data_IF_769630674108
#
_entry.id   IF_769630674108
#
_cell.length_a   1.000
_cell.length_b   1.000
_cell.length_c   1.000
_cell.angle_alpha   90.00
_cell.angle_beta   90.00
_cell.angle_gamma   90.00
#
_symmetry.space_group_name_H-M   'P 1'
#
loop_
_entity.id
_entity.type
_entity.pdbx_description
1 polymer ?
#
# COMPACT_ATOMS: atom_id res chain seq x y z
N UNK A 1 8.70 -21.29 7.56
CA UNK A 1 8.45 -22.34 6.67
C UNK A 1 8.87 -23.54 7.75
N UNK A 2 8.51 -24.99 7.80
CA UNK A 2 8.97 -26.25 8.09
C UNK A 2 8.79 -27.20 7.56
N UNK A 3 9.98 -27.92 7.43
CA UNK A 3 9.62 -29.02 6.28
C UNK A 3 9.61 -30.04 7.76
N UNK A 4 9.16 -31.41 7.75
CA UNK A 4 8.99 -32.44 8.60
C UNK A 4 8.99 -33.78 7.58
N UNK A 5 9.63 -34.74 8.15
CA UNK A 5 9.70 -35.86 7.87
C UNK A 5 8.80 -36.65 8.64
N UNK A 6 8.07 -37.53 8.29
CA UNK A 6 6.88 -38.58 8.38
C UNK A 6 7.58 -39.86 9.05
N UNK A 7 7.02 -40.51 9.93
CA UNK A 7 7.85 -41.89 10.20
C UNK A 7 7.37 -43.23 9.12
N UNK A 8 6.29 -42.66 7.94
CA UNK A 8 6.63 -43.32 6.83
C UNK A 8 7.82 -42.97 6.02
N UNK A 9 8.83 -41.81 6.32
CA UNK A 9 9.77 -41.72 5.22
C UNK A 9 9.81 -39.81 4.17
N UNK A 10 8.43 -39.81 4.00
CA UNK A 10 8.00 -39.02 3.42
C UNK A 10 7.88 -37.23 3.67
N UNK A 11 8.06 -36.23 2.80
CA UNK A 11 8.59 -34.99 3.47
C UNK A 11 7.49 -34.09 3.31
N UNK A 12 7.18 -33.90 4.49
CA UNK A 12 6.02 -32.81 4.35
C UNK A 12 6.68 -31.09 4.25
N UNK A 13 5.99 -29.91 4.01
CA UNK A 13 6.41 -28.94 3.79
C UNK A 13 5.15 -27.80 4.29
N UNK A 14 5.18 -27.48 5.73
CA UNK A 14 4.16 -26.56 5.82
C UNK A 14 4.09 -25.06 6.43
N UNK A 15 3.65 -24.55 5.48
CA UNK A 15 3.22 -22.57 5.50
C UNK A 15 2.99 -22.32 6.57
N UNK A 16 3.76 -20.68 6.21
CA UNK A 16 2.66 -19.86 7.05
C UNK A 16 1.05 -19.90 7.12
N UNK A 17 0.76 -19.69 5.63
CA UNK A 17 -0.84 -19.95 5.22
C UNK A 17 -1.75 -21.33 6.43
N UNK A 18 -1.09 -22.42 6.10
CA UNK A 18 -1.65 -23.53 6.99
C UNK A 18 -1.79 -23.01 8.22
N UNK A 19 -0.32 -22.40 8.95
CA UNK A 19 -0.63 -22.21 10.50
C UNK A 19 -1.55 -21.31 10.52
N UNK A 20 -1.75 -20.40 9.84
CA UNK A 20 -3.17 -19.15 10.14
C UNK A 20 -4.42 -20.04 9.90
N UNK A 21 -4.64 -20.55 8.69
CA UNK A 21 -5.70 -21.60 8.89
C UNK A 21 -6.11 -22.65 9.83
N UNK A 22 -5.27 -23.29 11.05
CA UNK A 22 -4.91 -24.05 11.75
C UNK A 22 -5.47 -23.24 13.22
N UNK A 23 -5.11 -21.96 13.48
CA UNK A 23 -6.07 -21.37 14.50
C UNK A 23 -7.19 -20.31 14.35
N UNK A 24 -7.28 -20.03 12.55
CA UNK A 24 -8.69 -19.73 12.12
C UNK A 24 -9.72 -20.53 13.20
N UNK A 25 -9.11 -22.09 13.35
CA UNK A 25 -10.81 -23.10 13.77
C UNK A 25 -11.00 -22.74 15.18
N UNK A 26 -9.92 -21.83 15.65
CA UNK A 26 -10.08 -21.46 16.99
C UNK A 26 -10.75 -19.84 17.35
N UNK A 27 -10.08 -19.43 16.41
CA UNK A 27 -10.53 -17.99 16.36
C UNK A 27 -10.55 -17.87 14.73
N UNK A 28 -11.73 -17.30 14.20
CA UNK A 28 -12.09 -16.74 12.56
C UNK A 28 -11.50 -15.53 12.78
N UNK A 29 -10.86 -14.94 13.46
CA UNK A 29 -9.96 -13.51 13.02
C UNK A 29 -9.01 -13.00 13.35
N UNK A 30 -8.47 -14.79 13.42
CA UNK A 30 -7.17 -14.76 13.45
C UNK A 30 -5.86 -14.92 12.14
N UNK A 31 -4.66 -13.41 12.86
CA UNK A 31 -4.46 -13.31 11.60
C UNK A 31 -2.39 -13.49 12.00
N UNK A 32 -1.74 -13.43 11.32
CA UNK A 32 -0.37 -13.59 11.55
C UNK A 32 0.15 -12.15 11.97
N UNK A 33 -1.02 -11.30 13.18
CA UNK A 33 -0.29 -10.29 13.61
C UNK A 33 0.17 -10.52 15.53
N UNK A 34 1.35 -10.40 15.54
CA UNK A 34 1.65 -10.39 17.28
C UNK A 34 1.96 -9.18 17.53
N UNK A 35 1.80 -8.91 19.22
CA UNK A 35 2.02 -8.01 19.50
C UNK A 35 4.16 -7.84 20.07
N UNK A 36 4.72 -9.30 20.13
CA UNK A 36 5.99 -9.48 20.30
C UNK A 36 5.86 -11.06 19.39
N UNK A 37 7.48 -10.54 19.53
CA UNK A 37 8.20 -12.14 18.35
C UNK A 37 7.97 -13.18 19.72
N UNK A 38 7.98 -12.93 21.05
CA UNK A 38 7.78 -14.09 21.46
C UNK A 38 6.35 -14.80 21.88
N UNK A 39 5.69 -14.04 21.35
CA UNK A 39 4.23 -14.19 21.36
C UNK A 39 4.12 -15.18 19.63
N UNK A 40 4.61 -14.29 19.17
CA UNK A 40 4.64 -14.93 17.58
C UNK A 40 5.42 -16.27 17.32
N UNK A 41 6.44 -16.97 18.59
CA UNK A 41 7.13 -18.16 18.25
C UNK A 41 5.89 -19.41 19.40
N UNK A 42 5.38 -18.53 20.40
CA UNK A 42 4.22 -19.55 21.21
C UNK A 42 3.60 -19.79 19.92
N UNK A 43 2.85 -19.38 19.27
CA UNK A 43 1.94 -19.94 18.14
C UNK A 43 2.97 -20.68 17.35
N UNK A 44 4.04 -20.54 17.04
CA UNK A 44 4.71 -21.13 16.08
C UNK A 44 5.01 -22.72 16.57
N UNK A 45 5.29 -22.42 18.04
CA UNK A 45 5.69 -23.84 18.81
C UNK A 45 4.38 -24.81 19.19
N UNK A 46 3.43 -23.81 19.19
CA UNK A 46 2.13 -24.50 19.65
C UNK A 46 1.44 -25.43 17.84
N UNK A 47 1.46 -24.63 16.85
CA UNK A 47 1.23 -25.36 15.55
C UNK A 47 2.26 -26.66 15.53
N UNK A 48 3.46 -26.01 15.40
CA UNK A 48 4.54 -27.41 15.57
C UNK A 48 3.94 -28.32 16.51
N UNK A 49 3.63 -28.51 17.72
CA UNK A 49 3.40 -29.39 18.31
C UNK A 49 2.15 -30.37 17.93
N UNK A 50 1.18 -29.56 17.22
CA UNK A 50 -0.06 -30.21 16.41
C UNK A 50 0.29 -31.25 15.64
N UNK A 51 1.25 -30.91 14.72
CA UNK A 51 1.50 -31.84 13.65
C UNK A 51 3.18 -32.30 13.57
N UNK A 52 3.74 -32.65 14.58
CA UNK A 52 4.81 -33.44 14.91
C UNK A 52 4.21 -34.87 15.59
N UNK A 53 3.80 -35.90 14.93
CA UNK A 53 3.76 -37.17 15.19
C UNK A 53 4.58 -37.93 16.03
N UNK A 54 4.36 -38.91 17.14
CA UNK A 54 5.76 -39.64 17.12
C UNK A 54 6.47 -40.41 15.87
N UNK A 55 7.95 -40.28 16.06
CA UNK A 55 8.89 -40.68 15.18
C UNK A 55 9.06 -39.50 14.16
N UNK A 56 8.17 -38.82 13.94
CA UNK A 56 8.28 -38.11 13.12
C UNK A 56 9.91 -37.01 13.51
N UNK A 57 10.84 -36.15 12.26
CA UNK A 57 11.76 -35.62 12.67
C UNK A 57 11.74 -34.08 11.95
N UNK A 58 12.00 -32.97 12.06
CA UNK A 58 12.19 -31.61 11.82
C UNK A 58 13.58 -31.42 10.84
N UNK A 59 13.47 -31.55 9.66
CA UNK A 59 14.42 -31.20 8.48
C UNK A 59 14.96 -30.10 8.52
N UNK A 60 13.85 -29.01 8.31
CA UNK A 60 14.53 -27.68 8.32
C UNK A 60 13.18 -26.69 8.55
N UNK A 61 13.79 -26.16 9.43
CA UNK A 61 12.84 -24.87 10.16
C UNK A 61 13.39 -23.34 9.62
N UNK A 62 12.70 -22.55 9.49
CA UNK A 62 12.82 -21.51 9.31
C UNK A 62 11.40 -20.37 9.95
N UNK A 63 11.81 -19.86 10.91
CA UNK A 63 10.96 -18.68 11.57
C UNK A 63 11.37 -17.23 10.94
N UNK A 64 10.41 -16.98 10.52
CA UNK A 64 11.03 -14.68 10.71
C UNK A 64 9.91 -14.11 11.08
N UNK A 65 10.26 -13.10 11.37
CA UNK A 65 9.08 -11.71 11.99
C UNK A 65 9.94 -10.91 11.62
N UNK A 66 8.62 -10.08 11.15
CA UNK A 66 9.32 -8.64 10.21
C UNK A 66 8.46 -7.59 10.72
N UNK A 67 8.64 -6.70 11.71
CA UNK A 67 8.14 -5.31 11.77
C UNK A 67 6.81 -4.85 11.35
N UNK A 68 5.68 -4.78 11.50
CA UNK A 68 4.12 -4.13 11.12
C UNK A 68 4.10 -2.83 11.44
N UNK A 69 3.43 -1.86 10.85
CA UNK A 69 3.67 -1.78 9.84
C UNK A 69 4.86 -1.37 8.86
N UNK A 70 4.46 -2.01 7.17
CA UNK A 70 5.65 -1.72 6.87
C UNK A 70 5.94 -0.39 5.69
N UNK A 71 7.23 0.24 5.85
CA UNK A 71 7.08 1.28 4.67
C UNK A 71 8.40 1.09 3.70
N UNK A 72 8.43 2.01 2.90
CA UNK A 72 9.59 1.95 2.13
C UNK A 72 9.54 3.69 1.69
N UNK A 73 10.97 3.80 0.79
CA UNK A 73 11.14 5.43 0.81
C UNK A 73 12.17 5.37 -0.48
N UNK A 74 12.07 6.23 -1.19
CA UNK A 74 13.08 7.30 -2.25
C UNK A 74 13.33 8.25 -1.87
N UNK A 75 14.94 8.04 -1.96
CA UNK A 75 15.24 10.42 -2.05
C UNK A 75 15.48 10.43 -3.28
N UNK A 76 14.82 11.37 -4.12
CA UNK A 76 15.41 11.46 -5.63
C UNK A 76 16.20 13.26 -5.40
N UNK A 77 16.78 13.27 -5.84
CA UNK A 77 17.15 15.14 -6.59
C UNK A 77 16.58 15.32 -7.50
N UNK A 78 15.95 16.32 -7.00
CA UNK A 78 14.57 17.35 -8.02
C UNK A 78 15.87 18.14 -8.89
N UNK A 79 17.00 18.45 -9.03
CA UNK A 79 17.65 18.99 -9.85
C UNK A 79 18.02 18.18 -11.34
N UNK A 80 18.11 16.89 -10.76
CA UNK A 80 19.09 15.68 -11.75
C UNK A 80 18.05 14.55 -11.77
N UNK A 81 17.06 14.33 -11.33
CA UNK A 81 16.30 13.23 -11.19
C UNK A 81 17.03 12.17 -10.86
N UNK A 82 18.44 11.61 -10.44
CA UNK A 82 19.14 11.11 -9.90
C UNK A 82 18.42 10.18 -8.44
N UNK A 83 18.24 8.69 -8.48
CA UNK A 83 17.85 9.08 -7.26
C UNK A 83 19.24 8.30 -6.25
N UNK A 84 18.95 9.22 -5.21
CA UNK A 84 19.91 9.23 -4.13
C UNK A 84 20.06 7.91 -3.03
N UNK A 85 19.01 7.84 -2.83
CA UNK A 85 18.72 6.60 -1.67
C UNK A 85 17.67 5.71 -1.95
N UNK A 86 16.92 4.53 -1.63
CA UNK A 86 16.24 3.66 -1.56
C UNK A 86 15.83 2.91 -0.67
N UNK A 87 15.52 2.98 0.28
CA UNK A 87 14.94 1.97 1.33
C UNK A 87 13.63 0.99 1.22
N UNK A 88 13.70 -0.21 0.86
CA UNK A 88 12.95 -0.90 0.96
C UNK A 88 11.99 -1.79 1.44
N UNK A 89 12.14 -1.88 3.23
CA UNK A 89 11.21 -1.97 4.07
C UNK A 89 11.95 -1.66 5.71
N UNK A 90 11.22 -1.56 6.75
CA UNK A 90 11.45 -1.41 7.72
C UNK A 90 11.98 -2.72 8.29
N UNK A 91 13.27 -2.44 9.44
CA UNK A 91 13.28 -3.49 10.31
C UNK A 91 14.88 -4.15 9.14
N UNK A 92 15.57 -4.99 10.62
CA UNK A 92 17.24 -4.96 10.25
C UNK A 92 16.95 -6.14 8.82
N UNK A 93 17.92 -5.89 7.97
CA UNK A 93 17.85 -6.66 7.03
C UNK A 93 18.68 -8.09 7.21
N UNK A 94 18.00 -9.00 7.44
CA UNK A 94 18.90 -10.62 7.61
C UNK A 94 19.20 -11.09 6.31
N UNK A 95 18.42 -11.01 5.05
CA UNK A 95 18.89 -11.98 4.37
C UNK A 95 18.85 -10.98 2.75
N UNK A 96 19.64 -11.34 2.08
CA UNK A 96 19.84 -10.62 0.07
C UNK A 96 18.38 -11.19 -0.43
N UNK A 97 18.31 -10.28 -1.47
CA UNK A 97 17.10 -10.86 -2.42
C UNK A 97 15.88 -10.92 -1.53
N UNK A 98 15.75 -10.03 -0.25
CA UNK A 98 14.48 -9.47 -0.25
C UNK A 98 13.68 -8.50 -0.90
N UNK A 99 12.36 -8.41 -0.76
CA UNK A 99 11.36 -7.60 -1.60
C UNK A 99 11.61 -6.48 -1.00
N UNK A 100 12.10 -5.08 -2.10
CA UNK A 100 11.88 -4.32 -1.91
C UNK A 100 10.87 -3.17 -2.37
N UNK A 101 10.11 -2.86 -1.16
CA UNK A 101 8.82 -2.41 -1.17
C UNK A 101 8.80 -1.24 -2.45
N UNK A 102 9.32 -0.29 -2.65
CA UNK A 102 9.78 0.98 -3.42
C UNK A 102 10.05 0.39 -4.58
N UNK A 103 10.46 -0.77 -5.28
CA UNK A 103 10.80 -0.93 -6.62
C UNK A 103 9.49 -1.93 -7.06
N UNK A 104 9.48 -3.00 -6.09
CA UNK A 104 8.56 -4.24 -6.07
C UNK A 104 7.39 -4.55 -6.26
N UNK A 105 6.76 -3.43 -5.22
CA UNK A 105 5.03 -2.88 -5.13
C UNK A 105 4.44 -2.67 -5.65
N UNK A 106 3.19 -2.79 -6.31
CA UNK A 106 2.71 -1.90 -6.65
C UNK A 106 1.40 -1.33 -5.48
N UNK A 107 1.06 -0.01 -5.41
CA UNK A 107 -0.19 0.47 -4.18
C UNK A 107 -1.07 1.73 -5.41
N UNK A 108 -1.85 1.61 -4.85
CA UNK A 108 -3.03 2.42 -5.10
C UNK A 108 -2.59 4.28 -4.52
N UNK A 109 -2.14 5.07 -5.78
CA UNK A 109 -1.46 6.30 -5.22
C UNK A 109 -2.41 7.38 -4.51
N UNK A 110 -3.83 6.94 -4.68
CA UNK A 110 -4.60 7.60 -3.77
C UNK A 110 -4.47 9.39 -4.45
N UNK A 111 -4.96 9.97 -3.33
CA UNK A 111 -4.60 11.96 -3.57
C UNK A 111 -3.47 12.39 -3.90
N UNK A 112 -2.66 11.42 -4.17
CA UNK A 112 -1.37 12.07 -4.60
C UNK A 112 -1.40 12.24 -5.97
N UNK A 113 -2.12 12.21 -6.85
CA UNK A 113 -2.02 11.73 -8.28
C UNK A 113 -2.81 12.74 -8.65
N UNK A 114 -4.06 13.37 -8.24
CA UNK A 114 -4.51 14.83 -7.94
C UNK A 114 -3.12 16.44 -8.44
N UNK A 115 -2.28 15.77 -7.97
CA UNK A 115 -1.45 16.65 -8.31
C UNK A 115 -0.72 16.61 -10.01
N UNK A 116 -0.58 15.00 -10.08
CA UNK A 116 0.18 15.27 -11.63
C UNK A 116 -1.33 14.80 -12.74
N UNK A 117 -2.39 14.32 -12.56
CA UNK A 117 -3.22 14.33 -13.01
C UNK A 117 -4.25 15.08 -13.41
N UNK A 118 -4.39 15.85 -12.24
CA UNK A 118 -4.88 16.98 -12.42
C UNK A 118 -4.99 18.54 -12.39
N UNK A 119 -4.03 18.88 -10.85
CA UNK A 119 -3.24 19.63 -11.09
C UNK A 119 -1.89 20.55 -11.88
N UNK A 120 -1.54 19.66 -12.48
CA UNK A 120 -0.40 19.82 -13.36
C UNK A 120 -0.48 20.44 -14.72
N UNK A 121 -1.24 19.31 -15.10
CA UNK A 121 -1.90 19.92 -16.15
C UNK A 121 -3.05 20.99 -16.58
N UNK A 122 -3.46 20.98 -15.43
CA UNK A 122 -4.57 22.75 -15.23
C UNK A 122 -3.42 24.13 -15.08
N UNK A 123 -2.60 23.92 -14.36
CA UNK A 123 -1.71 24.67 -14.53
C UNK A 123 -0.58 24.64 -15.72
N UNK A 124 -0.61 24.04 -16.32
CA UNK A 124 0.56 24.12 -17.55
C UNK A 124 -0.20 24.54 -19.22
N UNK A 125 -1.19 23.65 -18.65
CA UNK A 125 -2.09 23.33 -20.37
C UNK A 125 -3.43 24.32 -20.29
N UNK A 126 -3.96 24.93 -19.63
CA UNK A 126 -5.05 25.48 -19.18
C UNK A 126 -5.44 26.72 -19.02
N UNK A 127 -3.98 27.55 -18.47
CA UNK A 127 -4.13 28.98 -18.28
C UNK A 127 -4.49 28.88 -16.82
N UNK A 128 -5.02 27.93 -16.44
CA UNK A 128 -5.18 27.96 -14.98
C UNK A 128 -3.68 28.03 -13.70
N UNK A 129 -3.97 29.02 -12.45
CA UNK A 129 -3.23 29.57 -11.55
C UNK A 129 -3.21 28.37 -9.94
N UNK A 130 -2.91 28.88 -8.67
CA UNK A 130 -3.18 28.30 -7.63
C UNK A 130 -3.98 29.32 -7.34
N UNK A 131 -4.38 30.78 -7.64
CA UNK A 131 -5.10 31.56 -7.62
C UNK A 131 -6.52 31.21 -8.34
N UNK A 132 -6.80 30.32 -8.78
CA UNK A 132 -8.13 29.94 -9.69
C UNK A 132 -9.13 29.02 -8.66
N UNK A 133 -10.50 29.43 -8.81
CA UNK A 133 -11.20 29.07 -7.91
C UNK A 133 -11.96 28.16 -8.13
N UNK A 134 -12.72 27.22 -7.48
CA UNK A 134 -13.98 26.11 -7.84
C UNK A 134 -14.97 26.29 -6.77
N UNK A 135 -16.38 26.07 -7.07
CA UNK A 135 -17.16 25.71 -5.83
C UNK A 135 -16.99 24.36 -5.21
N UNK A 136 -16.67 24.60 -3.93
CA UNK A 136 -16.84 22.94 -3.14
C UNK A 136 -18.09 22.72 -2.51
N UNK A 137 -18.65 22.34 -3.06
CA UNK A 137 -20.11 22.34 -2.95
C UNK A 137 -20.84 20.60 -3.11
N UNK A 138 -22.22 20.17 -2.79
CA UNK A 138 -22.72 18.66 -2.76
C UNK A 138 -22.55 18.36 -4.80
N UNK A 139 -21.67 17.60 -5.35
CA UNK A 139 -21.43 17.47 -6.98
C UNK A 139 -21.43 15.71 -6.75
N UNK A 140 -22.03 15.59 -7.40
CA UNK A 140 -22.23 13.96 -8.40
C UNK A 140 -20.96 13.69 -9.89
N UNK A 141 -20.79 12.54 -10.08
CA UNK A 141 -20.26 11.67 -11.28
C UNK A 141 -21.67 11.62 -12.21
N UNK A 142 -20.77 11.74 -13.64
CA UNK A 142 -21.77 11.36 -14.59
C UNK A 142 -23.09 10.68 -14.04
N UNK A 143 -22.49 8.83 -13.28
CA UNK A 143 -23.22 8.12 -13.03
C UNK A 143 -24.28 8.24 -11.87
N UNK A 144 -23.97 9.55 -11.36
CA UNK A 144 -25.09 10.03 -10.24
C UNK A 144 -23.82 9.86 -9.29
N UNK A 145 -23.10 8.79 -8.61
CA UNK A 145 -22.31 9.05 -7.25
C UNK A 145 -22.10 10.06 -6.64
N UNK A 146 -22.28 9.86 -5.30
CA UNK A 146 -21.83 11.55 -4.73
C UNK A 146 -20.37 11.26 -5.01
N UNK A 147 -19.96 12.21 -4.62
CA UNK A 147 -18.15 13.19 -4.43
C UNK A 147 -18.18 13.63 -3.52
N UNK A 148 -17.11 12.42 -2.66
CA UNK A 148 -17.28 13.13 -0.77
C UNK A 148 -16.17 13.56 -0.71
N UNK A 149 -15.73 14.69 -0.52
CA UNK A 149 -14.95 15.37 0.35
C UNK A 149 -14.42 14.00 1.91
N UNK A 150 -13.09 13.73 2.21
CA UNK A 150 -12.69 13.45 3.67
C UNK A 150 -13.10 13.76 4.45
N UNK A 151 -13.25 15.47 4.79
CA UNK A 151 -14.05 16.36 5.64
C UNK A 151 -15.55 15.68 5.94
N UNK A 152 -16.16 15.66 4.83
CA UNK A 152 -17.63 15.11 5.33
C UNK A 152 -18.37 16.51 4.96
N UNK A 153 -17.69 17.41 4.93
CA UNK A 153 -18.34 18.74 4.74
C UNK A 153 -17.55 19.82 3.10
N UNK A 154 -18.54 20.73 3.31
CA UNK A 154 -17.84 21.27 1.56
C UNK A 154 -17.29 22.84 2.29
N UNK A 155 -17.09 23.88 1.27
CA UNK A 155 -15.74 24.90 1.88
C UNK A 155 -16.42 25.98 1.27
N UNK A 156 -17.32 25.99 0.02
CA UNK A 156 -17.49 27.29 -0.89
C UNK A 156 -16.57 27.42 -1.71
N UNK A 157 -16.40 29.09 -2.28
CA UNK A 157 -15.64 29.34 -3.16
C UNK A 157 -13.87 28.78 -2.57
N UNK A 158 -13.51 27.83 -2.97
CA UNK A 158 -11.88 27.26 -2.92
C UNK A 158 -11.42 27.29 -4.03
N UNK A 159 -9.79 27.87 -3.36
CA UNK A 159 -8.96 27.80 -4.72
C UNK A 159 -8.13 26.60 -4.80
N UNK A 160 -7.36 26.61 -6.02
CA UNK A 160 -6.43 25.25 -6.08
C UNK A 160 -5.87 24.79 -5.39
N UNK A 161 -4.88 25.91 -4.49
CA UNK A 161 -3.70 26.16 -3.70
C UNK A 161 -4.66 25.51 -2.75
N UNK A 162 -5.65 26.14 -1.85
CA UNK A 162 -6.57 25.38 -0.55
C UNK A 162 -6.86 23.97 -0.89
N UNK A 163 -7.74 23.78 -2.18
CA UNK A 163 -7.76 22.71 -2.40
C UNK A 163 -6.75 21.57 -2.48
N UNK A 164 -5.18 21.54 -2.86
CA UNK A 164 -4.40 20.85 -3.07
C UNK A 164 -4.03 20.74 -0.81
N UNK A 165 -3.54 21.39 -0.80
CA UNK A 165 -3.63 21.84 0.62
C UNK A 165 -4.29 20.87 1.58
N UNK A 166 -5.54 20.56 1.29
CA UNK A 166 -6.88 19.81 2.21
C UNK A 166 -7.26 18.48 1.40
N UNK A 167 -6.53 18.58 0.30
CA UNK A 167 -7.12 17.40 -0.95
C UNK A 167 -8.73 17.38 -0.85
N UNK A 168 -9.21 18.63 -1.29
CA UNK A 168 -10.27 18.06 -1.44
C UNK A 168 -10.79 17.56 -2.48
N UNK A 169 -11.72 16.68 -3.11
CA UNK A 169 -12.19 15.76 -3.39
C UNK A 169 -12.66 16.59 -4.70
N UNK A 170 -14.07 17.26 -4.26
CA UNK A 170 -14.70 17.89 -5.28
C UNK A 170 -14.45 18.92 -6.00
N UNK A 171 -13.40 19.68 -5.49
CA UNK A 171 -12.63 20.59 -6.19
C UNK A 171 -11.78 19.82 -7.42
N UNK A 172 -10.96 18.68 -7.38
CA UNK A 172 -10.15 18.05 -7.61
C UNK A 172 -10.66 17.64 -8.82
N UNK A 173 -12.03 16.41 -8.45
CA UNK A 173 -13.22 15.90 -10.08
C UNK A 173 -13.32 17.48 -10.87
N UNK A 174 -14.30 18.61 -10.47
CA UNK A 174 -14.28 19.37 -11.48
C UNK A 174 -13.42 20.30 -12.09
N UNK A 175 -12.40 20.15 -11.33
CA UNK A 175 -10.54 20.96 -12.12
C UNK A 175 -10.55 20.20 -13.35
N UNK A 176 -10.76 18.47 -12.89
CA UNK A 176 -10.42 17.32 -14.09
C UNK A 176 -10.74 17.48 -14.91
N UNK A 177 -12.32 17.93 -14.72
CA UNK A 177 -13.59 17.80 -15.99
C UNK A 177 -13.08 19.01 -17.33
N UNK A 178 -12.63 20.28 -16.34
CA UNK A 178 -12.73 20.64 -16.90
C UNK A 178 -11.04 20.77 -17.90
N UNK A 179 -9.81 20.03 -17.11
CA UNK A 179 -8.40 19.66 -17.79
C UNK A 179 -8.97 18.43 -18.81
N UNK A 180 -9.85 17.71 -18.64
CA UNK A 180 -10.39 16.47 -19.12
C UNK A 180 -9.77 15.05 -18.70
N UNK A 181 -10.17 14.36 -18.33
CA UNK A 181 -9.52 12.96 -18.16
C UNK A 181 -8.85 12.38 -19.36
N UNK A 182 -8.60 12.42 -20.19
CA UNK A 182 -7.71 12.15 -21.47
C UNK A 182 -6.47 12.53 -21.12
N UNK A 183 -6.46 13.99 -20.79
CA UNK A 183 -5.13 15.00 -20.61
C UNK A 183 -4.58 14.67 -19.00
N UNK A 184 -5.45 14.24 -18.53
CA UNK A 184 -4.64 13.62 -17.15
C UNK A 184 -4.22 12.55 -17.58
N UNK A 185 -4.60 11.41 -18.32
CA UNK A 185 -3.94 10.48 -18.29
C UNK A 185 -2.39 10.43 -19.26
N UNK A 186 -2.50 11.18 -19.97
CA UNK A 186 -1.59 11.65 -20.90
C UNK A 186 -0.34 12.30 -20.35
N UNK A 187 -0.71 13.14 -18.96
CA UNK A 187 0.47 13.66 -18.12
C UNK A 187 0.91 12.35 -17.16
N UNK A 188 0.54 11.44 -16.73
CA UNK A 188 0.39 10.18 -16.03
C UNK A 188 1.56 9.52 -17.42
N UNK A 189 1.26 9.40 -18.61
CA UNK A 189 1.93 8.78 -19.49
C UNK A 189 3.16 9.53 -19.57
N UNK A 190 3.65 10.73 -19.30
CA UNK A 190 4.91 11.66 -19.63
C UNK A 190 5.34 11.48 -18.15
N UNK A 191 4.99 11.37 -17.28
CA UNK A 191 5.72 10.76 -16.00
C UNK A 191 5.96 9.33 -15.84
N UNK A 192 5.85 8.36 -16.70
CA UNK A 192 6.19 7.26 -16.82
C UNK A 192 5.15 6.13 -16.19
N UNK A 193 4.06 6.93 -15.48
CA UNK A 193 3.21 5.67 -15.04
C UNK A 193 2.16 4.98 -16.21
N UNK A 194 2.35 3.50 -16.28
CA UNK A 194 2.00 2.43 -17.35
C UNK A 194 0.82 1.64 -16.61
#
# INVERSE_FOLDING_TARGET
ALTVKNPQGEEVNYSKEMLKLYFQNEDPEFDLLFDSQEEGQEYVDRYKASILADGSTVVAERVSFAPQPQSSMSVIDQHTGYVKAIIGGRGEKTASLTLNRATDTTRQPGSTFKILSTYAPALNEKGMTLATTFEDEPYNYPDGSPVNNASKSYGGTTTIRKAIQNSVNVVAVKCLEEVTPQLGLQYLDNFGFT
#
